data_IF_685476767321
#
_entry.id   IF_685476767321
#
_cell.length_a   1.000
_cell.length_b   1.000
_cell.length_c   1.000
_cell.angle_alpha   90.00
_cell.angle_beta   90.00
_cell.angle_gamma   90.00
#
_symmetry.space_group_name_H-M   'P 1'
#
loop_
_entity.id
_entity.type
_entity.pdbx_description
1 polymer ?
#
# COMPACT_ATOMS: atom_id res chain seq x y z
N UNK A 1 -20.76 1.28 5.54
CA UNK A 1 -20.10 2.55 5.16
C UNK A 1 -19.04 3.12 5.53
N UNK A 2 -17.70 2.46 6.19
CA UNK A 2 -16.56 2.63 6.53
C UNK A 2 -15.92 1.96 5.19
N UNK A 3 -16.66 1.14 4.03
CA UNK A 3 -15.86 -0.07 4.02
C UNK A 3 -15.03 0.60 2.34
N UNK A 4 -15.63 1.58 1.86
CA UNK A 4 -15.09 2.54 1.08
C UNK A 4 -13.76 3.02 1.47
N UNK A 5 -13.71 4.17 2.58
CA UNK A 5 -12.57 4.44 3.46
C UNK A 5 -11.47 3.34 3.61
N UNK A 6 -12.03 2.47 4.24
CA UNK A 6 -11.00 1.48 4.50
C UNK A 6 -10.50 0.28 3.31
N UNK A 7 -11.07 0.27 2.05
CA UNK A 7 -10.72 -0.32 1.14
C UNK A 7 -9.58 0.81 0.27
N UNK A 8 -9.71 2.04 0.50
CA UNK A 8 -8.90 3.18 -0.24
C UNK A 8 -7.55 2.90 0.68
N UNK A 9 -7.29 2.78 1.99
CA UNK A 9 -6.30 2.93 3.06
C UNK A 9 -5.86 1.92 2.66
N UNK A 10 -6.38 1.23 2.46
CA UNK A 10 -5.71 -1.13 2.23
C UNK A 10 -5.24 -0.46 0.73
N UNK A 11 -6.01 -0.31 -0.13
CA UNK A 11 -5.22 0.03 -1.63
C UNK A 11 -3.60 0.58 -1.96
N UNK A 12 -4.20 2.25 -0.69
CA UNK A 12 -2.51 2.94 -0.40
C UNK A 12 -1.80 2.46 -0.28
N UNK A 13 -1.86 1.55 1.40
CA UNK A 13 -1.22 0.81 1.56
C UNK A 13 -0.36 -0.36 1.17
N UNK A 14 -0.97 -0.96 0.78
CA UNK A 14 -0.50 -2.07 -0.77
C UNK A 14 0.61 -1.31 -1.81
N UNK A 15 0.25 -0.58 -2.05
CA UNK A 15 0.87 0.61 -3.37
C UNK A 15 2.57 0.68 -2.30
N UNK A 16 2.49 1.30 -1.41
CA UNK A 16 3.32 2.27 -0.43
C UNK A 16 4.17 0.60 -0.03
N UNK A 17 3.58 -0.45 0.30
CA UNK A 17 4.66 -1.34 1.12
C UNK A 17 4.98 -1.86 -0.32
N UNK A 18 4.65 -2.02 -2.07
CA UNK A 18 5.41 -3.12 -2.91
C UNK A 18 6.12 -1.62 -2.96
N UNK A 19 6.15 -0.29 -3.07
CA UNK A 19 7.43 0.19 -3.79
C UNK A 19 8.59 0.03 -2.45
N UNK A 20 8.07 0.22 -1.07
CA UNK A 20 9.26 -0.24 -0.49
C UNK A 20 10.27 -1.03 -0.44
N UNK A 21 9.31 -2.35 -0.85
CA UNK A 21 9.81 -3.48 -1.46
C UNK A 21 10.68 -3.32 -1.99
N UNK A 22 10.44 -3.11 -3.62
CA UNK A 22 11.23 -2.67 -4.42
C UNK A 22 12.52 -2.10 -4.07
N UNK A 23 12.50 -1.20 -3.44
CA UNK A 23 13.55 -0.39 -3.32
C UNK A 23 14.78 -0.87 -2.34
N UNK A 24 13.36 -1.82 -1.49
CA UNK A 24 14.58 -2.53 -0.22
C UNK A 24 15.58 -3.37 -1.04
N UNK A 25 15.09 -4.26 -1.93
CA UNK A 25 15.69 -5.22 -2.79
C UNK A 25 16.65 -4.76 -4.07
N UNK A 26 16.60 -3.48 -4.28
CA UNK A 26 17.89 -2.94 -4.94
C UNK A 26 18.81 -2.13 -4.35
N UNK A 27 18.33 -1.90 -3.00
CA UNK A 27 19.58 -1.37 -2.07
C UNK A 27 20.43 -2.85 -1.94
#
# INVERSE_FOLDING_TARGET
MGSIITLSIVQSALELGFIYALVALAL
#
